data_IF_238837454476
#
_entry.id   IF_238837454476
#
_cell.length_a   1.000
_cell.length_b   1.000
_cell.length_c   1.000
_cell.angle_alpha   90.00
_cell.angle_beta   90.00
_cell.angle_gamma   90.00
#
_symmetry.space_group_name_H-M   'P 1'
#
loop_
_entity.id
_entity.type
_entity.pdbx_description
1 polymer ?
#
# COMPACT_ATOMS: atom_id res chain seq x y z
N UNK A 1 6.02 28.14 9.37
CA UNK A 1 6.83 26.80 9.43
C UNK A 1 5.72 25.85 9.69
N UNK A 2 5.96 25.33 11.34
CA UNK A 2 4.88 24.48 11.88
C UNK A 2 3.56 24.10 11.07
N UNK A 3 2.51 24.70 10.64
CA UNK A 3 1.68 24.58 9.64
C UNK A 3 2.12 23.83 7.81
N UNK A 4 3.15 24.44 7.70
CA UNK A 4 3.36 23.48 6.10
C UNK A 4 4.35 22.48 6.48
N UNK A 5 5.07 21.92 7.63
CA UNK A 5 6.02 20.80 8.17
C UNK A 5 4.55 20.09 8.61
N UNK A 6 3.56 20.20 9.12
CA UNK A 6 2.23 19.66 9.59
C UNK A 6 1.63 19.23 7.94
N UNK A 7 1.17 19.79 7.00
CA UNK A 7 0.33 19.43 5.83
C UNK A 7 1.79 18.24 5.00
N UNK A 8 3.10 18.99 5.38
CA UNK A 8 4.17 17.72 4.43
C UNK A 8 3.69 16.11 5.04
N UNK A 9 3.74 16.63 6.52
CA UNK A 9 3.56 15.02 7.53
C UNK A 9 2.71 14.32 6.97
N UNK A 10 1.42 15.36 6.93
CA UNK A 10 -0.09 14.45 6.15
C UNK A 10 -0.40 14.07 5.19
N UNK A 11 0.84 14.82 4.20
CA UNK A 11 0.94 14.56 3.03
C UNK A 11 1.55 12.92 2.79
N UNK A 12 2.64 12.56 2.88
CA UNK A 12 3.72 11.29 3.27
C UNK A 12 2.84 10.54 3.94
N UNK A 13 2.02 11.00 5.18
CA UNK A 13 1.65 9.32 5.82
C UNK A 13 -0.03 8.75 4.78
N UNK A 14 -0.70 10.01 3.97
CA UNK A 14 -1.15 9.66 3.36
C UNK A 14 -1.39 9.10 1.66
N UNK A 15 0.27 9.36 1.23
CA UNK A 15 1.06 8.64 0.40
C UNK A 15 1.32 6.69 1.12
N UNK A 16 2.27 6.81 2.28
CA UNK A 16 1.99 5.70 2.45
C UNK A 16 1.11 4.99 2.54
N UNK A 17 -0.29 5.36 3.31
CA UNK A 17 -1.12 4.86 3.31
C UNK A 17 -1.77 4.23 2.06
N UNK A 18 -1.65 5.26 1.20
CA UNK A 18 -1.42 4.26 -0.41
C UNK A 18 -1.08 3.27 -0.79
N UNK A 19 -0.22 3.42 -0.37
CA UNK A 19 1.35 2.61 -1.40
C UNK A 19 0.81 1.23 -0.31
N UNK A 20 1.12 1.00 0.65
CA UNK A 20 0.71 0.06 1.77
C UNK A 20 -1.02 -0.64 0.92
N UNK A 21 -1.89 0.01 0.82
CA UNK A 21 -3.05 -0.54 0.23
C UNK A 21 -2.89 -0.90 -1.43
N UNK A 22 -1.94 -0.29 -2.37
CA UNK A 22 -1.78 -1.03 -3.03
C UNK A 22 -0.68 -1.99 -3.37
N UNK A 23 0.00 -2.08 -2.26
CA UNK A 23 1.05 -3.67 -2.06
C UNK A 23 0.05 -4.73 -1.42
N UNK A 24 -1.22 -4.29 -0.79
CA UNK A 24 -1.74 -5.61 -0.24
C UNK A 24 -2.79 -5.77 -1.05
N UNK A 25 -2.81 -5.07 -2.12
CA UNK A 25 -3.98 -5.24 -3.31
C UNK A 25 -3.22 -6.41 -3.95
N UNK A 26 -1.83 -6.06 -4.51
CA UNK A 26 -1.03 -7.27 -5.15
C UNK A 26 -0.71 -8.35 -4.85
N UNK A 27 -0.18 -8.09 -3.36
CA UNK A 27 -0.45 -9.78 -2.34
C UNK A 27 -1.99 -10.40 -2.40
N UNK A 28 -3.22 -9.66 -2.27
CA UNK A 28 -4.45 -10.58 -2.94
C UNK A 28 -4.52 -11.18 -3.78
N UNK A 29 -3.95 -10.37 -5.22
CA UNK A 29 -4.26 -11.05 -6.06
C UNK A 29 -2.94 -12.01 -6.78
N UNK A 30 -2.17 -11.95 -5.95
CA UNK A 30 -0.89 -13.09 -6.03
C UNK A 30 -1.26 -14.09 -5.42
N UNK A 31 -1.52 -14.19 -4.33
CA UNK A 31 -2.56 -15.29 -3.41
C UNK A 31 -3.49 -16.17 -4.40
N UNK A 32 -4.41 -14.88 -4.89
CA UNK A 32 -5.37 -15.91 -5.73
C UNK A 32 -5.12 -16.45 -7.06
N UNK A 33 -4.07 -15.97 -7.75
CA UNK A 33 -3.25 -16.57 -9.13
C UNK A 33 -3.08 -17.73 -8.37
N UNK A 34 -2.20 -17.88 -7.31
CA UNK A 34 -1.38 -19.04 -6.81
C UNK A 34 -2.42 -20.47 -6.40
N UNK A 35 -3.78 -20.20 -6.16
CA UNK A 35 -4.97 -20.55 -5.88
C UNK A 35 -5.18 -21.20 -7.39
N UNK A 36 -5.44 -20.75 -8.05
CA UNK A 36 -5.64 -21.19 -9.63
C UNK A 36 -4.69 -21.58 -10.07
N UNK A 37 -3.27 -21.88 -9.55
CA UNK A 37 -2.24 -22.46 -10.17
C UNK A 37 -2.69 -23.86 -9.52
N UNK A 38 -2.66 -23.98 -8.67
CA UNK A 38 -3.08 -25.16 -7.97
C UNK A 38 -3.94 -25.46 -8.92
N UNK A 39 -5.07 -25.45 -9.20
CA UNK A 39 -6.56 -25.96 -9.36
C UNK A 39 -6.05 -26.59 -10.94
N UNK A 40 -5.73 -25.37 -11.74
CA UNK A 40 -4.83 -25.70 -13.31
C UNK A 40 -3.63 -27.02 -13.05
N UNK A 41 -3.41 -26.93 -12.38
CA UNK A 41 -1.96 -28.01 -12.19
C UNK A 41 -3.17 -29.49 -11.70
N UNK A 42 -4.20 -29.60 -10.64
CA UNK A 42 -4.86 -30.82 -10.34
C UNK A 42 -5.69 -31.33 -11.69
N UNK A 43 -6.14 -30.06 -12.42
CA UNK A 43 -6.64 -30.19 -13.46
C UNK A 43 -5.96 -30.78 -14.97
N UNK A 44 -4.89 -30.67 -15.09
CA UNK A 44 -3.85 -30.97 -15.73
C UNK A 44 -3.15 -32.30 -15.37
N UNK A 45 -2.82 -32.73 -14.13
CA UNK A 45 -2.74 -34.21 -13.64
C UNK A 45 -4.01 -35.31 -14.15
N UNK A 46 -5.04 -34.66 -13.81
CA UNK A 46 -6.49 -35.66 -14.10
C UNK A 46 -5.98 -35.83 -15.78
N UNK A 47 -6.35 -34.68 -15.99
CA UNK A 47 -6.58 -34.60 -18.15
C UNK A 47 -5.13 -35.24 -18.41
N UNK A 48 -3.80 -35.40 -18.18
CA UNK A 48 -2.79 -36.47 -18.29
C UNK A 48 -2.91 -37.78 -18.51
N UNK A 49 -3.88 -38.08 -16.64
CA UNK A 49 -4.05 -39.64 -16.68
C UNK A 49 -5.10 -40.04 -17.50
N UNK A 50 -6.36 -39.23 -18.06
CA UNK A 50 -7.09 -39.61 -18.96
C UNK A 50 -6.25 -39.57 -20.33
N UNK A 51 -5.37 -38.78 -20.45
CA UNK A 51 -4.76 -39.27 -22.09
C UNK A 51 -4.05 -40.11 -22.02
N UNK A 52 -3.12 -41.16 -21.34
CA UNK A 52 -3.11 -42.17 -20.86
C UNK A 52 -3.36 -42.98 -21.01
N UNK A 53 -4.93 -42.98 -19.85
CA UNK A 53 -6.00 -44.21 -20.27
C UNK A 53 -6.09 -44.40 -21.55
N UNK A 54 -6.94 -43.30 -22.77
CA UNK A 54 -7.37 -43.22 -23.67
C UNK A 54 -5.81 -43.70 -24.91
N UNK A 55 -4.81 -43.41 -24.49
CA UNK A 55 -4.20 -43.65 -25.13
C UNK A 55 -3.71 -45.62 -25.37
N UNK A 56 -3.72 -45.85 -24.21
CA UNK A 56 -3.97 -47.36 -24.11
C UNK A 56 -4.98 -48.11 -24.03
N UNK A 57 -6.03 -47.62 -24.46
CA UNK A 57 -7.44 -47.81 -25.31
C UNK A 57 -7.21 -47.86 -26.63
N UNK A 58 -6.61 -46.97 -27.29
CA UNK A 58 -6.38 -46.88 -28.98
C UNK A 58 -4.90 -47.64 -29.50
N UNK A 59 -4.02 -47.71 -28.37
CA UNK A 59 -2.95 -49.18 -28.56
C UNK A 59 -3.53 -50.78 -28.48
N UNK A 60 -4.90 -51.09 -27.28
CA UNK A 60 -5.51 -52.35 -27.66
C UNK A 60 -6.65 -52.20 -28.78
N UNK A 61 -7.07 -51.29 -28.72
CA UNK A 61 -7.88 -51.31 -30.09
C UNK A 61 -7.14 -51.82 -31.22
N UNK A 62 -5.83 -51.19 -32.01
CA UNK A 62 -5.03 -51.45 -32.61
C UNK A 62 -4.52 -52.61 -32.56
N UNK A 63 -3.98 -53.32 -31.54
CA UNK A 63 -2.85 -54.51 -31.18
C UNK A 63 -4.72 -55.83 -31.53
N UNK A 64 -5.59 -55.30 -31.29
CA UNK A 64 -6.83 -56.09 -31.98
C UNK A 64 -7.19 -56.13 -33.15
N UNK A 65 -7.09 -55.07 -33.78
CA UNK A 65 -7.83 -54.94 -35.12
C UNK A 65 -5.98 -55.75 -35.83
N UNK A 66 -4.77 -55.79 -35.38
CA UNK A 66 -4.18 -56.47 -36.03
C UNK A 66 -3.78 -57.95 -36.18
N UNK A 67 -4.40 -58.22 -34.90
CA UNK A 67 -4.55 -59.38 -34.76
C UNK A 67 -5.77 -60.10 -35.16
N UNK A 68 -6.60 -59.84 -35.66
CA UNK A 68 -8.00 -60.06 -36.14
C UNK A 68 -7.85 -59.66 -37.73
N UNK A 69 -6.52 -59.13 -38.49
CA UNK A 69 -5.80 -59.40 -39.63
C UNK A 69 -6.94 -58.23 -40.88
N UNK A 70 -7.35 -56.99 -40.10
CA UNK A 70 -8.00 -56.01 -40.56
C UNK A 70 -9.40 -56.37 -41.05
N UNK A 71 -9.96 -57.16 -40.61
CA UNK A 71 -10.99 -58.04 -41.55
C UNK A 71 -12.03 -57.07 -40.91
N UNK A 72 -13.09 -56.35 -41.92
CA UNK A 72 -13.76 -55.68 -41.36
C UNK A 72 -14.85 -56.27 -41.03
N UNK A 73 -16.00 -55.51 -39.43
CA UNK A 73 -16.05 -56.49 -38.20
C UNK A 73 -17.75 -56.38 -39.57
N UNK A 74 -18.35 -55.70 -40.07
CA UNK A 74 -19.24 -56.03 -41.36
C UNK A 74 -19.12 -56.97 -42.12
N UNK A 75 -17.89 -57.27 -42.78
CA UNK A 75 -17.72 -58.59 -43.40
C UNK A 75 -17.73 -60.12 -42.30
N UNK A 76 -16.66 -60.16 -41.45
CA UNK A 76 -17.06 -61.25 -40.68
C UNK A 76 -18.37 -61.31 -39.76
N UNK A 77 -19.15 -60.11 -39.47
CA UNK A 77 -20.75 -60.37 -39.08
C UNK A 77 -21.51 -61.33 -40.10
N UNK A 78 -20.75 -60.98 -41.64
CA UNK A 78 -21.87 -61.48 -42.76
C UNK A 78 -21.23 -63.09 -43.53
N UNK A 79 -20.14 -63.03 -42.80
CA UNK A 79 -19.72 -64.01 -43.62
C UNK A 79 -19.73 -65.57 -42.63
N UNK A 80 -20.04 -65.04 -41.15
CA UNK A 80 -19.78 -66.62 -39.87
C UNK A 80 -21.07 -67.22 -39.85
N UNK A 81 -20.75 -68.15 -40.18
CA UNK A 81 -21.95 -69.11 -40.22
C UNK A 81 -22.44 -70.13 -39.07
N UNK A 82 -23.21 -68.50 -38.65
CA UNK A 82 -23.91 -69.25 -36.86
C UNK A 82 -25.55 -69.11 -37.02
N UNK A 83 -25.90 -69.54 -36.14
CA UNK A 83 -27.37 -69.50 -35.96
C UNK A 83 -28.45 -68.41 -36.06
N UNK A 84 -27.16 -67.47 -35.24
CA UNK A 84 -27.80 -65.53 -35.13
C UNK A 84 -27.98 -65.42 -36.40
N UNK A 85 -29.36 -64.51 -36.11
CA UNK A 85 -30.01 -63.75 -37.10
C UNK A 85 -28.77 -62.52 -37.89
N UNK A 86 -29.15 -62.41 -39.23
CA UNK A 86 -28.21 -61.10 -39.90
C UNK A 86 -28.56 -60.00 -39.12
N UNK A 87 -29.41 -59.96 -38.91
CA UNK A 87 -29.83 -58.60 -38.04
C UNK A 87 -28.81 -58.39 -36.88
N UNK A 88 -29.32 -59.37 -35.71
CA UNK A 88 -28.32 -59.23 -34.88
C UNK A 88 -26.35 -58.99 -35.15
N UNK A 89 -26.20 -60.05 -36.36
CA UNK A 89 -24.80 -59.41 -36.44
C UNK A 89 -24.58 -58.63 -37.10
N UNK A 90 -25.32 -57.62 -37.89
CA UNK A 90 -25.30 -56.65 -38.25
C UNK A 90 -25.09 -55.40 -36.98
N UNK A 91 -25.99 -55.43 -36.12
CA UNK A 91 -26.66 -54.66 -34.94
C UNK A 91 -24.62 -54.71 -34.19
N UNK A 92 -24.50 -56.01 -34.08
CA UNK A 92 -22.29 -56.44 -33.27
C UNK A 92 -22.07 -55.49 -33.86
N UNK A 93 -22.07 -55.34 -35.29
CA UNK A 93 -20.84 -54.66 -36.30
C UNK A 93 -21.25 -53.48 -35.98
N UNK A 94 -22.52 -52.73 -35.92
CA UNK A 94 -22.76 -51.71 -35.98
C UNK A 94 -21.97 -50.62 -34.72
N UNK A 95 -22.39 -51.47 -33.27
CA UNK A 95 -21.91 -51.45 -31.80
C UNK A 95 -20.65 -51.40 -31.73
N UNK A 96 -19.74 -52.33 -32.83
CA UNK A 96 -18.10 -52.23 -32.57
C UNK A 96 -17.95 -50.59 -33.39
N UNK A 97 -18.41 -50.56 -34.56
CA UNK A 97 -17.73 -49.44 -35.13
C UNK A 97 -18.16 -47.91 -34.71
N UNK A 98 -19.63 -48.05 -33.62
CA UNK A 98 -19.69 -46.88 -32.55
C UNK A 98 -18.89 -46.75 -31.81
N UNK A 99 -18.38 -47.87 -30.80
CA UNK A 99 -17.32 -47.70 -30.41
C UNK A 99 -16.02 -47.61 -30.46
N UNK A 100 -15.55 -47.89 -31.71
CA UNK A 100 -14.08 -47.47 -32.40
C UNK A 100 -14.24 -46.14 -32.25
N UNK A 101 -15.38 -45.57 -33.23
CA UNK A 101 -15.57 -44.21 -33.21
C UNK A 101 -15.31 -43.31 -32.05
N UNK A 102 -16.35 -43.66 -30.60
CA UNK A 102 -16.32 -43.09 -29.83
C UNK A 102 -15.22 -43.03 -29.31
N UNK A 103 -14.18 -44.18 -28.99
CA UNK A 103 -12.96 -44.40 -28.30
C UNK A 103 -12.05 -43.13 -29.25
N UNK A 104 -11.84 -43.10 -30.30
CA UNK A 104 -11.55 -42.20 -31.04
C UNK A 104 -11.17 -40.78 -30.84
N UNK A 105 -13.00 -40.53 -30.90
CA UNK A 105 -13.51 -39.57 -30.58
C UNK A 105 -12.86 -38.60 -28.99
N UNK A 106 -13.27 -39.71 -28.32
CA UNK A 106 -12.64 -39.41 -26.46
C UNK A 106 -11.35 -39.24 -26.76
N UNK A 107 -10.09 -39.86 -27.11
CA UNK A 107 -9.06 -39.71 -27.14
C UNK A 107 -8.98 -38.18 -27.79
N UNK A 108 -8.93 -37.27 -28.84
CA UNK A 108 -9.08 -36.42 -29.60
C UNK A 108 -9.42 -35.20 -28.51
N UNK A 109 -10.38 -35.57 -27.85
CA UNK A 109 -11.16 -34.72 -26.78
C UNK A 109 -10.08 -34.20 -25.68
N UNK A 110 -9.88 -35.47 -25.08
CA UNK A 110 -8.84 -35.57 -23.91
C UNK A 110 -7.62 -34.94 -24.47
N UNK A 111 -6.84 -35.03 -25.87
CA UNK A 111 -5.95 -34.91 -26.13
C UNK A 111 -6.09 -33.26 -26.12
N UNK A 112 -6.93 -32.68 -26.58
CA UNK A 112 -7.20 -30.78 -26.59
C UNK A 112 -7.72 -30.43 -25.62
N UNK A 113 -7.71 -31.00 -24.62
CA UNK A 113 -8.06 -30.80 -23.23
C UNK A 113 -7.18 -30.67 -22.32
N UNK A 114 -5.67 -31.50 -22.68
CA UNK A 114 -4.52 -31.78 -21.90
C UNK A 114 -3.74 -30.40 -22.53
N UNK A 115 -3.96 -30.32 -23.80
CA UNK A 115 -3.39 -28.96 -24.44
C UNK A 115 -3.65 -27.47 -24.20
N UNK A 116 -4.45 -27.86 -23.90
CA UNK A 116 -5.94 -26.38 -23.07
C UNK A 116 -5.04 -26.09 -21.62
N UNK A 117 -5.27 -26.94 -20.78
CA UNK A 117 -4.71 -27.37 -19.43
C UNK A 117 -3.46 -26.58 -19.20
N UNK A 118 -2.44 -26.95 -20.52
CA UNK A 118 -0.94 -26.97 -20.25
C UNK A 118 -0.75 -25.22 -20.94
N UNK A 119 -1.14 -25.04 -21.32
CA UNK A 119 -1.52 -23.34 -21.95
C UNK A 119 -1.94 -22.67 -21.11
N UNK A 120 -2.50 -22.82 -20.44
CA UNK A 120 -3.26 -22.15 -18.84
C UNK A 120 -2.09 -22.42 -17.75
N UNK A 121 -1.85 -23.37 -17.46
CA UNK A 121 -0.19 -23.86 -16.67
C UNK A 121 0.27 -22.21 -17.21
N UNK A 122 1.08 -22.93 -18.47
CA UNK A 122 2.10 -21.17 -19.05
C UNK A 122 1.42 -19.93 -18.56
N UNK A 123 0.28 -19.63 -18.42
CA UNK A 123 0.02 -18.11 -18.65
C UNK A 123 -0.18 -17.97 -17.43
N UNK A 124 -0.97 -18.89 -16.12
CA UNK A 124 -0.66 -18.62 -14.83
C UNK A 124 0.83 -18.08 -14.26
N UNK A 125 1.92 -19.33 -14.38
CA UNK A 125 2.88 -19.00 -14.19
C UNK A 125 3.86 -17.63 -14.22
N UNK A 126 3.39 -17.25 -15.57
CA UNK A 126 3.69 -16.09 -16.14
C UNK A 126 3.17 -14.81 -15.18
N UNK A 127 1.86 -14.76 -15.30
CA UNK A 127 0.97 -14.10 -14.16
C UNK A 127 1.20 -14.11 -12.75
N UNK A 128 1.67 -15.12 -12.01
CA UNK A 128 2.50 -15.32 -10.47
C UNK A 128 3.92 -14.53 -11.06
N UNK A 129 4.65 -14.88 -11.93
CA UNK A 129 5.89 -14.18 -12.10
C UNK A 129 5.91 -12.31 -12.23
N UNK A 130 5.16 -11.93 -13.01
CA UNK A 130 4.73 -10.27 -12.91
C UNK A 130 4.28 -10.18 -11.53
N UNK A 131 2.99 -10.61 -11.19
CA UNK A 131 2.87 -10.44 -9.67
C UNK A 131 3.33 -10.06 -8.93
N UNK A 132 4.72 -11.34 -8.02
CA UNK A 132 5.90 -11.64 -7.70
C UNK A 132 6.89 -10.14 -7.73
N UNK A 133 7.20 -9.80 -9.06
CA UNK A 133 7.85 -8.99 -9.48
C UNK A 133 7.52 -7.38 -9.01
N UNK A 134 5.72 -7.39 -9.24
CA UNK A 134 4.44 -6.11 -8.82
C UNK A 134 4.84 -5.61 -7.28
N UNK A 135 4.54 -7.18 -6.71
CA UNK A 135 4.58 -7.13 -4.95
C UNK A 135 5.62 -6.64 -4.70
N UNK A 136 7.07 -6.77 -5.19
CA UNK A 136 8.57 -6.77 -4.72
C UNK A 136 8.84 -5.15 -4.75
N UNK A 137 8.28 -4.40 -6.08
CA UNK A 137 8.42 -2.94 -6.45
C UNK A 137 7.44 -2.61 -5.25
N UNK A 138 6.07 -2.70 -5.11
CA UNK A 138 5.28 -2.17 -4.33
C UNK A 138 5.65 -2.26 -2.73
N UNK A 139 6.16 -3.41 -2.23
CA UNK A 139 6.96 -3.39 -0.74
C UNK A 139 8.01 -2.42 -0.74
N UNK A 140 9.09 -2.37 -2.03
CA UNK A 140 9.53 -1.01 -1.90
C UNK A 140 8.91 0.63 -1.85
N UNK A 141 8.50 0.57 -2.64
CA UNK A 141 7.58 1.66 -2.65
C UNK A 141 7.22 2.23 -0.92
N UNK A 142 6.41 1.04 -0.63
CA UNK A 142 5.47 1.35 0.97
C UNK A 142 6.50 1.52 1.33
N UNK A 143 7.61 0.91 1.46
CA UNK A 143 8.85 1.14 2.67
C UNK A 143 9.23 2.35 2.38
N UNK A 144 9.56 3.06 1.21
CA UNK A 144 10.21 4.51 0.99
C UNK A 144 9.30 5.68 1.50
N UNK A 145 8.25 5.04 1.09
CA UNK A 145 7.05 6.34 1.81
C UNK A 145 6.73 6.49 3.08
N UNK A 146 6.78 5.15 3.71
CA UNK A 146 7.16 5.44 5.44
C UNK A 146 7.99 5.89 5.53
N UNK A 147 9.76 5.55 5.31
CA UNK A 147 11.12 6.70 5.25
C UNK A 147 10.51 7.73 5.60
N UNK A 148 9.71 7.96 4.53
CA UNK A 148 9.47 10.15 4.14
C UNK A 148 8.87 10.09 5.42
N UNK A 149 7.53 9.37 5.44
CA UNK A 149 6.53 9.66 6.59
C UNK A 149 7.61 9.87 7.94
N UNK A 150 8.07 9.09 8.28
CA UNK A 150 8.90 8.94 9.21
C UNK A 150 10.05 10.46 9.78
N UNK A 151 10.63 10.52 8.58
CA UNK A 151 11.78 11.76 8.18
C UNK A 151 10.94 12.89 8.68
N UNK A 152 9.81 13.42 7.88
CA UNK A 152 8.67 14.07 8.03
C UNK A 152 8.22 14.89 9.37
N UNK A 153 7.80 13.55 10.09
CA UNK A 153 7.29 13.30 11.41
C UNK A 153 8.60 13.95 12.23
N UNK A 154 9.83 13.13 11.97
CA UNK A 154 11.27 13.99 13.16
C UNK A 154 11.26 15.51 12.71
N UNK A 155 11.39 16.16 11.53
CA UNK A 155 11.43 17.52 11.09
C UNK A 155 10.41 18.42 12.05
N UNK A 156 8.76 17.96 11.54
CA UNK A 156 7.75 18.30 12.83
C UNK A 156 8.07 18.29 13.86
N UNK A 157 8.37 17.66 14.77
CA UNK A 157 8.93 17.25 16.21
C UNK A 157 9.72 18.05 16.62
N UNK A 158 10.89 18.04 15.87
CA UNK A 158 12.35 19.44 15.87
C UNK A 158 11.82 20.86 15.54
N UNK A 159 11.06 21.21 15.18
CA UNK A 159 10.40 22.73 14.59
C UNK A 159 9.15 22.98 15.58
N UNK A 160 8.76 21.96 16.56
CA UNK A 160 7.49 21.46 17.56
C UNK A 160 8.34 22.53 18.62
N UNK A 161 9.73 21.49 18.96
CA UNK A 161 10.65 21.91 20.02
C UNK A 161 11.14 23.14 20.09
N UNK A 162 12.14 23.58 18.79
CA UNK A 162 12.34 25.01 18.80
C UNK A 162 11.72 25.57 18.86
N UNK A 163 10.26 26.03 18.86
CA UNK A 163 9.30 26.65 18.86
C UNK A 163 8.85 26.88 20.39
N UNK A 164 8.86 25.63 21.09
CA UNK A 164 8.72 25.82 22.46
C UNK A 164 9.52 26.29 23.33
N UNK A 165 10.98 26.12 23.02
CA UNK A 165 12.00 26.85 23.38
C UNK A 165 12.21 28.26 23.38
N UNK A 166 11.75 28.84 22.07
CA UNK A 166 11.78 30.10 21.39
C UNK A 166 10.87 30.72 22.28
N UNK A 167 9.46 29.97 22.49
CA UNK A 167 8.45 30.95 23.30
C UNK A 167 8.93 30.70 24.88
N UNK A 168 9.79 29.94 25.60
CA UNK A 168 10.05 29.80 26.84
C UNK A 168 11.06 30.98 26.93
N UNK A 169 11.87 31.17 25.88
CA UNK A 169 12.98 32.04 26.15
C UNK A 169 11.83 33.96 25.98
N UNK A 170 10.99 33.98 25.27
CA UNK A 170 10.19 35.08 24.84
C UNK A 170 9.62 34.94 26.43
N UNK A 171 9.52 34.29 27.13
CA UNK A 171 8.60 34.27 28.48
C UNK A 171 9.36 34.84 29.76
N UNK A 172 10.53 33.97 29.74
CA UNK A 172 11.61 35.01 30.07
C UNK A 172 12.16 36.12 30.09
N UNK A 173 12.71 36.46 28.86
CA UNK A 173 12.89 37.95 28.44
C UNK A 173 12.02 38.69 28.92
N UNK A 174 10.07 38.54 28.74
CA UNK A 174 9.16 39.41 28.88
C UNK A 174 9.59 39.49 30.78
N UNK A 175 9.34 38.66 31.19
CA UNK A 175 9.44 38.62 32.75
C UNK A 175 10.79 39.79 33.45
N UNK A 176 12.19 39.41 32.50
CA UNK A 176 13.16 39.91 33.20
C UNK A 176 12.85 41.64 32.66
N UNK A 177 11.98 42.17 31.62
CA UNK A 177 11.75 43.39 30.93
C UNK A 177 10.54 44.17 32.06
N UNK A 178 9.60 43.13 32.16
CA UNK A 178 8.09 43.99 33.41
C UNK A 178 9.14 43.60 34.62
N UNK A 179 10.09 42.90 35.59
CA UNK A 179 11.09 43.36 36.64
C UNK A 179 12.16 44.49 36.43
N UNK A 180 12.36 44.59 35.11
CA UNK A 180 13.52 45.91 35.15
C UNK A 180 12.74 47.71 35.01
N UNK A 181 10.90 47.13 34.93
CA UNK A 181 9.98 48.10 34.30
C UNK A 181 9.66 48.12 36.09
N UNK A 182 9.43 47.72 36.74
CA UNK A 182 8.32 47.72 38.09
C UNK A 182 9.50 47.49 39.20
N UNK A 183 11.09 48.15 38.97
CA UNK A 183 12.44 48.23 39.73
C UNK A 183 12.46 49.77 39.17
N UNK A 184 12.46 50.13 38.00
CA UNK A 184 12.72 51.55 37.43
C UNK A 184 11.12 52.56 38.51
N UNK A 185 10.00 51.92 38.08
CA UNK A 185 8.83 53.10 38.75
C UNK A 185 9.15 52.73 40.32
N UNK A 186 9.59 51.89 40.77
CA UNK A 186 9.74 51.98 41.96
C UNK A 186 10.73 53.10 42.97
N UNK A 187 11.74 52.94 41.73
CA UNK A 187 13.32 54.19 41.83
C UNK A 187 12.42 55.38 41.38
N UNK A 188 11.70 55.43 40.75
CA UNK A 188 11.16 56.85 40.40
C UNK A 188 10.23 57.48 41.27
N UNK A 189 9.36 56.54 41.87
CA UNK A 189 8.25 57.06 43.42
C UNK A 189 9.31 57.46 44.37
N UNK A 190 10.39 56.60 44.60
CA UNK A 190 11.32 56.71 45.71
C UNK A 190 11.96 57.79 45.55
N UNK A 191 12.29 58.41 43.99
CA UNK A 191 12.80 59.59 44.13
C UNK A 191 12.11 61.16 43.96
N UNK A 192 10.53 60.72 43.73
CA UNK A 192 9.49 61.49 43.73
C UNK A 192 9.46 61.89 44.87
N UNK A 193 9.20 61.19 45.81
CA UNK A 193 8.68 61.40 47.28
C UNK A 193 9.97 62.06 48.14
N UNK A 194 11.58 61.85 47.64
CA UNK A 194 12.34 62.67 47.98
C UNK A 194 12.86 63.97 47.69
N UNK A 195 12.24 63.95 46.73
CA UNK A 195 12.16 65.43 46.41
C UNK A 195 10.89 66.17 47.24
N UNK A 196 9.80 65.94 47.16
CA UNK A 196 9.01 66.27 47.68
C UNK A 196 9.19 66.50 49.50
N UNK A 197 9.85 65.95 49.56
CA UNK A 197 10.43 65.66 51.35
C UNK A 197 11.23 66.99 51.37
N UNK A 198 12.23 67.01 50.44
CA UNK A 198 13.02 68.30 49.97
C UNK A 198 12.10 69.59 49.97
N UNK A 199 11.14 69.81 49.28
CA UNK A 199 10.45 70.86 48.77
C UNK A 199 10.12 71.09 49.99
N UNK A 200 9.61 70.26 50.99
CA UNK A 200 8.74 70.82 52.42
C UNK A 200 9.85 71.14 52.75
N UNK A 201 11.27 70.73 53.35
CA UNK A 201 12.08 70.98 53.98
C UNK A 201 12.53 72.48 53.58
N UNK A 202 13.04 72.80 52.39
CA UNK A 202 12.79 74.43 51.88
C UNK A 202 11.57 75.35 52.70
N UNK A 203 10.44 74.67 52.07
CA UNK A 203 9.70 75.18 52.65
C UNK A 203 9.55 75.75 54.20
N UNK A 204 9.47 74.61 55.42
CA UNK A 204 9.59 75.08 56.57
C UNK A 204 10.99 75.48 56.88
N UNK A 205 11.79 75.64 56.43
CA UNK A 205 13.20 75.93 56.45
C UNK A 205 12.95 77.84 56.37
N UNK A 206 11.72 78.11 55.54
CA UNK A 206 11.72 79.82 55.69
C UNK A 206 12.29 80.40 55.03
N UNK A 207 13.11 79.69 54.20
CA UNK A 207 13.54 80.10 52.63
C UNK A 207 12.78 80.84 51.97
N UNK A 208 12.56 82.04 52.37
CA UNK A 208 12.00 82.69 51.22
C UNK A 208 13.73 83.22 50.57
N UNK A 209 14.19 82.27 50.05
CA UNK A 209 15.18 81.79 49.03
C UNK A 209 15.20 82.71 47.93
N UNK A 210 13.90 82.73 47.55
CA UNK A 210 13.56 83.25 46.10
C UNK A 210 13.13 84.62 46.32
N UNK A 211 13.09 85.81 47.36
CA UNK A 211 12.44 86.99 47.35
C UNK A 211 13.53 87.53 48.04
N UNK A 212 14.69 87.02 48.84
CA UNK A 212 16.07 87.52 48.97
C UNK A 212 16.72 87.46 47.80
N UNK A 213 17.29 86.45 47.14
CA UNK A 213 18.52 86.55 46.41
C UNK A 213 17.82 87.47 44.60
N UNK A 214 17.07 88.30 44.79
CA UNK A 214 16.41 88.53 43.47
C UNK A 214 16.39 87.92 41.99
N UNK A 215 16.40 86.65 42.39
CA UNK A 215 16.09 86.18 41.06
C UNK A 215 14.48 86.17 40.65
N UNK A 216 15.16 86.62 39.39
CA UNK A 216 13.80 87.13 38.03
C UNK A 216 13.97 86.37 37.41
N UNK A 217 11.91 85.63 37.54
CA UNK A 217 12.04 84.39 36.26
C UNK A 217 12.67 85.11 35.04
N UNK A 218 13.62 84.10 34.38
CA UNK A 218 13.57 84.39 32.95
C UNK A 218 12.90 84.95 31.70
N UNK A 219 11.31 84.77 32.13
CA UNK A 219 10.20 84.77 31.65
C UNK A 219 9.78 86.36 31.72
N UNK A 220 9.96 87.06 32.98
CA UNK A 220 9.74 88.34 32.91
C UNK A 220 10.35 89.52 32.92
N UNK A 221 11.65 89.10 31.56
CA UNK A 221 12.22 89.98 30.62
C UNK A 221 11.45 90.29 29.80
N UNK A 222 10.79 91.99 30.17
CA UNK A 222 10.29 92.37 28.94
C UNK A 222 11.04 92.58 27.67
N UNK A 223 10.41 92.24 26.03
CA UNK A 223 10.89 92.43 25.03
C UNK A 223 11.08 93.89 24.69
#
# INVERSE_FOLDING_TARGET
>A
QIPGAQAAYDAAVADYDKKSREHTTILGELSAAQGEQTRIDDSLSAATTQASDAQAAIGELVRRKYREGNVDPVAVALTAGGTESITERAAAADMALRTENQTMTSALDVSSSQRTQSTRQGAITERISDLEEKAAQAETEAQSAKDDADSKLTELNKLKEDASAKQAQWDSQKGQVQASLDQAEADYQARSSELATIDEANRASGASYVSASGFRNPLDIPI
#
